data_IF_350485677236
#
_entry.id   IF_350485677236
#
_cell.length_a   1.000
_cell.length_b   1.000
_cell.length_c   1.000
_cell.angle_alpha   90.00
_cell.angle_beta   90.00
_cell.angle_gamma   90.00
#
_symmetry.space_group_name_H-M   'P 1'
#
loop_
_entity.id
_entity.type
_entity.pdbx_description
1 polymer ?
#
# COMPACT_ATOMS: atom_id res chain seq x y z
N UNK A 1 -4.85 16.49 -24.81
CA UNK A 1 -5.12 15.23 -24.53
C UNK A 1 -5.97 15.30 -23.04
N UNK A 2 -6.75 14.18 -22.78
CA UNK A 2 -7.10 14.18 -21.40
C UNK A 2 -6.00 14.26 -20.76
N UNK A 3 -6.05 15.26 -19.33
CA UNK A 3 -5.12 15.30 -18.14
C UNK A 3 -5.46 13.52 -17.70
N UNK A 4 -4.15 12.84 -17.37
CA UNK A 4 -4.40 11.97 -16.69
C UNK A 4 -4.46 11.79 -15.37
N UNK A 5 -4.95 10.97 -14.63
CA UNK A 5 -5.35 10.93 -13.36
C UNK A 5 -4.14 10.69 -12.48
N UNK A 6 -3.82 11.06 -11.48
CA UNK A 6 -2.40 11.29 -10.47
C UNK A 6 -2.39 10.21 -8.95
N UNK A 7 -1.85 9.15 -9.23
CA UNK A 7 -1.76 8.36 -8.03
C UNK A 7 -0.45 8.28 -7.39
N UNK A 8 -0.44 8.18 -5.92
CA UNK A 8 0.64 8.65 -5.08
C UNK A 8 0.84 7.19 -4.30
N UNK A 9 1.80 6.55 -4.56
CA UNK A 9 2.35 5.67 -3.89
C UNK A 9 3.30 5.07 -3.06
N UNK A 10 2.85 5.37 -2.01
CA UNK A 10 4.29 4.84 -0.79
C UNK A 10 4.97 3.78 -0.70
N UNK A 11 6.17 3.89 -0.35
CA UNK A 11 7.41 2.64 -0.46
C UNK A 11 7.31 2.07 -1.93
N UNK A 12 7.28 2.94 -3.26
CA UNK A 12 7.07 2.92 -4.41
C UNK A 12 8.44 2.31 -5.12
N UNK A 13 9.38 2.32 -4.79
CA UNK A 13 10.70 2.04 -5.02
C UNK A 13 10.96 0.72 -5.48
N UNK A 14 10.42 -0.40 -4.84
CA UNK A 14 10.18 -1.81 -4.86
C UNK A 14 9.48 -2.55 -4.87
N UNK A 15 9.49 -3.96 -4.76
CA UNK A 15 8.64 -4.63 -4.80
C UNK A 15 6.77 -4.72 -4.85
N UNK A 16 6.14 -4.94 -3.76
CA UNK A 16 5.01 -4.78 -3.91
C UNK A 16 4.58 -2.65 -4.61
N UNK A 17 4.99 -1.92 -4.07
CA UNK A 17 5.27 -0.76 -3.92
C UNK A 17 5.54 -0.59 -5.62
N UNK A 18 6.28 -1.16 -6.09
CA UNK A 18 6.86 -1.12 -7.90
C UNK A 18 5.72 -1.78 -8.92
N UNK A 19 5.65 -2.80 -8.19
CA UNK A 19 4.35 -3.76 -8.81
C UNK A 19 3.00 -2.70 -9.25
N UNK A 20 2.53 -2.16 -7.96
CA UNK A 20 1.65 -1.25 -7.94
C UNK A 20 1.60 0.06 -8.69
N UNK A 21 2.59 0.53 -8.27
CA UNK A 21 3.10 1.92 -9.62
C UNK A 21 2.94 1.56 -11.12
N UNK A 22 3.56 0.35 -11.47
CA UNK A 22 3.76 -0.22 -12.84
C UNK A 22 2.25 -0.52 -13.50
N UNK A 23 1.21 -1.16 -12.70
CA UNK A 23 0.18 -1.52 -12.79
C UNK A 23 -1.15 -0.14 -12.73
N UNK A 24 -0.41 0.87 -12.59
CA UNK A 24 -1.14 2.32 -11.97
C UNK A 24 -1.00 2.66 -13.70
N UNK A 25 0.27 2.85 -13.93
CA UNK A 25 0.76 3.47 -14.96
C UNK A 25 0.01 3.43 -16.41
N UNK A 26 0.11 1.83 -16.17
CA UNK A 26 -0.20 0.59 -17.60
C UNK A 26 -1.99 1.52 -17.19
N UNK A 27 -2.92 1.43 -16.19
CA UNK A 27 -4.14 1.73 -16.02
C UNK A 27 -4.03 3.61 -16.56
N UNK A 28 -3.27 4.24 -16.95
CA UNK A 28 -3.66 5.67 -17.36
C UNK A 28 -2.95 6.40 -16.25
N UNK A 29 -3.00 6.17 -15.04
CA UNK A 29 -2.08 7.34 -14.10
C UNK A 29 -0.71 7.80 -14.66
N UNK A 30 -0.62 9.01 -13.98
CA UNK A 30 0.54 9.76 -13.90
C UNK A 30 1.22 9.26 -12.67
N UNK A 31 2.24 8.97 -12.08
CA UNK A 31 2.92 8.35 -10.34
C UNK A 31 3.77 9.02 -9.55
N UNK A 32 3.13 9.56 -8.52
CA UNK A 32 4.24 10.16 -7.47
C UNK A 32 4.92 8.64 -6.56
N UNK A 33 5.92 8.54 -6.60
CA UNK A 33 6.98 7.31 -6.03
C UNK A 33 7.46 8.72 -4.84
N UNK A 34 7.02 7.90 -3.12
CA UNK A 34 7.52 8.16 -2.25
C UNK A 34 8.56 7.06 -1.66
N UNK A 35 9.37 7.56 -0.89
CA UNK A 35 10.10 6.54 -0.08
C UNK A 35 11.13 7.11 0.47
N UNK A 36 12.21 6.44 1.55
CA UNK A 36 12.75 7.25 2.32
C UNK A 36 14.45 7.96 1.47
N UNK A 37 14.92 7.79 0.54
CA UNK A 37 15.80 8.10 -0.56
C UNK A 37 15.61 7.31 -1.69
N UNK A 38 16.56 8.39 -2.56
CA UNK A 38 16.86 7.78 -3.49
C UNK A 38 17.98 7.04 -4.10
N UNK A 39 17.66 5.46 -4.43
CA UNK A 39 18.87 4.31 -4.78
C UNK A 39 18.35 3.48 -5.87
N UNK A 40 19.44 2.71 -6.57
CA UNK A 40 19.31 2.11 -7.80
C UNK A 40 17.92 2.02 -8.42
N UNK A 41 17.04 1.39 -7.07
CA UNK A 41 15.74 0.70 -7.13
C UNK A 41 14.91 1.98 -8.05
N UNK A 42 14.89 3.44 -7.45
CA UNK A 42 14.25 4.59 -8.01
C UNK A 42 14.44 4.77 -9.52
N UNK A 43 15.56 4.73 -9.35
CA UNK A 43 15.77 4.68 -11.15
C UNK A 43 15.53 3.90 -11.95
N UNK A 44 15.61 2.77 -11.71
CA UNK A 44 14.44 1.18 -12.59
C UNK A 44 12.93 1.51 -12.41
N UNK A 45 12.25 2.00 -11.15
CA UNK A 45 11.30 2.11 -10.95
C UNK A 45 10.88 3.54 -12.03
N UNK A 46 11.42 4.80 -11.78
CA UNK A 46 10.90 5.64 -13.15
C UNK A 46 11.25 5.61 -14.20
N UNK A 47 12.24 4.81 -14.92
CA UNK A 47 12.45 4.01 -15.99
C UNK A 47 11.36 3.87 -16.52
N UNK A 48 11.03 2.30 -15.88
CA UNK A 48 10.14 1.37 -16.00
C UNK A 48 8.58 1.97 -15.81
N UNK A 49 8.33 3.32 -15.36
CA UNK A 49 7.01 3.78 -15.15
C UNK A 49 7.40 5.19 -16.53
N UNK A 50 8.38 5.83 -17.12
CA UNK A 50 8.63 6.32 -18.08
C UNK A 50 8.22 5.00 -19.38
N UNK A 51 8.61 4.02 -19.60
CA UNK A 51 7.97 2.84 -20.89
C UNK A 51 6.93 2.58 -20.78
N UNK A 52 5.88 3.02 -19.84
CA UNK A 52 4.65 2.93 -19.36
C UNK A 52 3.54 4.06 -19.80
N UNK A 53 4.80 5.40 -20.63
CA UNK A 53 3.92 6.43 -20.54
C UNK A 53 3.48 7.08 -19.78
N UNK A 54 3.79 6.82 -18.48
CA UNK A 54 3.45 7.59 -17.46
C UNK A 54 4.34 8.82 -17.27
N UNK A 55 3.77 10.44 -16.59
CA UNK A 55 4.69 10.82 -16.02
C UNK A 55 5.10 10.36 -14.61
N UNK A 56 6.49 10.32 -13.82
CA UNK A 56 6.83 9.95 -12.74
C UNK A 56 7.41 11.22 -11.81
N UNK A 57 7.17 11.28 -10.54
CA UNK A 57 8.04 11.93 -9.63
C UNK A 57 8.55 11.14 -8.89
N UNK A 58 9.70 11.23 -7.75
CA UNK A 58 10.14 10.63 -7.09
C UNK A 58 10.54 11.68 -6.13
N UNK A 59 10.00 11.38 -4.77
CA UNK A 59 10.12 11.82 -3.60
C UNK A 59 11.00 11.61 -2.19
N UNK A 60 11.58 11.78 -1.79
CA UNK A 60 12.73 11.44 -0.43
C UNK A 60 11.31 11.66 0.71
N UNK A 61 11.11 10.60 1.72
CA UNK A 61 10.23 11.47 2.46
C UNK A 61 10.01 9.79 3.79
N UNK A 62 9.92 10.20 4.89
CA UNK A 62 9.90 9.16 5.44
C UNK A 62 7.81 9.78 6.24
N UNK A 63 7.31 8.10 5.84
CA UNK A 63 5.80 8.90 6.19
C UNK A 63 5.81 8.70 7.95
N UNK A 64 6.42 7.81 8.72
CA UNK A 64 6.85 8.22 10.02
C UNK A 64 6.56 9.39 10.70
N UNK A 65 7.90 10.54 10.06
CA UNK A 65 7.95 12.00 10.30
C UNK A 65 6.52 12.71 9.52
N UNK A 66 5.50 13.27 10.70
CA UNK A 66 4.68 13.78 10.06
C UNK A 66 5.21 15.29 9.58
N UNK A 67 6.04 15.95 9.76
CA UNK A 67 6.53 17.04 9.63
C UNK A 67 6.83 16.95 7.98
N UNK A 68 7.21 15.51 7.74
CA UNK A 68 7.42 15.34 6.23
C UNK A 68 6.33 15.50 5.08
N UNK A 69 4.89 15.11 5.81
CA UNK A 69 4.26 15.13 5.16
C UNK A 69 3.49 15.97 3.96
N UNK A 70 3.98 17.73 4.33
CA UNK A 70 3.06 18.67 3.85
C UNK A 70 3.69 18.68 2.43
N UNK A 71 5.25 18.51 2.26
CA UNK A 71 6.35 18.48 1.36
C UNK A 71 5.73 17.28 0.41
N UNK A 72 5.22 16.47 0.63
CA UNK A 72 5.27 15.16 0.26
C UNK A 72 3.92 15.47 -0.58
N UNK A 73 3.20 15.91 -0.22
CA UNK A 73 1.34 16.47 -0.60
C UNK A 73 1.86 17.48 -1.61
N UNK A 74 2.74 18.26 -1.40
CA UNK A 74 2.82 19.40 -2.44
C UNK A 74 3.63 19.27 -3.70
N UNK A 75 4.87 18.22 -3.45
CA UNK A 75 5.37 17.43 -4.57
C UNK A 75 4.08 16.47 -5.46
N UNK A 76 3.12 15.61 -4.71
CA UNK A 76 2.23 15.09 -5.00
C UNK A 76 1.29 15.91 -6.32
N UNK A 77 0.56 16.79 -5.71
CA UNK A 77 -0.15 17.63 -5.87
C UNK A 77 0.16 18.36 -7.29
N UNK A 78 1.66 18.65 -7.30
CA UNK A 78 2.61 19.51 -8.44
C UNK A 78 2.50 18.91 -9.58
N UNK A 79 2.72 17.47 -9.89
CA UNK A 79 2.54 16.58 -10.91
C UNK A 79 1.77 16.99 -11.84
N UNK A 80 0.31 17.28 -11.20
CA UNK A 80 -0.82 17.37 -12.04
C UNK A 80 -1.96 18.30 -11.77
N UNK A 81 -1.19 18.68 -10.79
CA UNK A 81 -2.20 19.81 -9.75
C UNK A 81 -3.57 19.34 -9.24
N UNK A 82 -3.38 17.59 -8.84
CA UNK A 82 -4.53 17.10 -7.99
C UNK A 82 -4.05 15.72 -7.63
N UNK A 83 -4.42 14.76 -6.40
CA UNK A 83 -4.24 13.40 -6.61
C UNK A 83 -6.02 12.96 -6.51
N UNK A 84 -5.92 11.60 -7.21
CA UNK A 84 -6.67 11.05 -7.97
C UNK A 84 -6.73 9.46 -6.50
N UNK A 85 -5.13 9.36 -6.72
CA UNK A 85 -5.57 7.76 -5.71
C UNK A 85 -4.40 8.26 -4.64
N UNK A 86 -4.27 7.64 -3.41
CA UNK A 86 -3.43 7.51 -2.52
C UNK A 86 -3.39 5.64 -2.27
N UNK A 87 -2.19 5.52 -2.64
CA UNK A 87 -1.79 3.88 -2.32
C UNK A 87 -0.87 3.81 -1.10
N UNK A 88 -1.37 3.56 0.30
CA UNK A 88 -0.76 3.45 1.63
C UNK A 88 0.12 2.00 1.58
N UNK A 89 1.09 2.31 0.86
CA UNK A 89 2.16 0.91 0.94
C UNK A 89 3.49 0.67 1.54
N UNK A 90 3.74 1.87 2.00
CA UNK A 90 4.91 2.11 3.18
C UNK A 90 4.89 1.36 4.22
N UNK A 91 5.99 0.51 4.46
CA UNK A 91 5.96 -0.22 5.67
C UNK A 91 6.93 -1.09 5.82
N UNK A 92 7.30 -1.60 7.47
CA UNK A 92 8.33 -2.24 8.16
C UNK A 92 7.90 -3.42 8.46
N UNK A 93 8.56 -4.45 8.67
CA UNK A 93 8.44 -5.73 9.57
C UNK A 93 9.11 -5.50 10.78
N UNK A 94 8.96 -6.40 11.26
CA UNK A 94 9.87 -6.66 12.84
C UNK A 94 11.00 -6.48 12.73
N UNK A 95 12.17 -6.15 13.27
CA UNK A 95 13.71 -6.23 12.97
C UNK A 95 14.20 -7.40 13.42
N UNK A 96 13.52 -8.26 14.55
CA UNK A 96 13.41 -9.54 14.88
C UNK A 96 12.32 -10.42 15.34
N UNK A 97 12.27 -11.44 14.67
CA UNK A 97 11.07 -12.59 15.13
C UNK A 97 11.27 -13.03 16.55
N UNK A 98 10.23 -13.38 16.94
CA UNK A 98 10.33 -13.88 18.57
C UNK A 98 9.40 -14.01 19.54
N UNK A 99 9.54 -14.19 20.46
CA UNK A 99 8.36 -14.26 21.29
C UNK A 99 7.71 -13.32 21.36
N UNK A 100 6.48 -13.06 22.02
CA UNK A 100 5.48 -12.14 22.08
C UNK A 100 5.75 -11.58 23.29
N UNK A 101 5.88 -12.24 24.41
CA UNK A 101 6.66 -11.55 25.63
C UNK A 101 7.85 -10.89 25.49
N UNK A 102 9.03 -11.18 24.68
CA UNK A 102 9.84 -10.35 24.13
C UNK A 102 9.64 -8.93 23.75
N UNK A 103 9.05 -8.90 23.16
CA UNK A 103 8.81 -7.38 22.56
C UNK A 103 9.25 -6.16 23.11
N UNK A 104 10.04 -5.52 22.96
CA UNK A 104 10.69 -4.12 23.43
C UNK A 104 9.49 -3.19 23.13
N UNK A 105 9.64 -2.01 23.90
CA UNK A 105 8.82 -1.03 23.58
C UNK A 105 8.96 -0.09 22.49
N UNK A 106 10.39 -0.49 22.22
CA UNK A 106 11.09 0.14 21.28
C UNK A 106 10.76 -0.37 19.49
N UNK A 107 11.00 -1.95 19.44
CA UNK A 107 9.99 -2.43 18.46
C UNK A 107 8.75 -2.21 18.26
N UNK A 108 7.54 -2.11 19.07
CA UNK A 108 6.78 -1.55 19.12
C UNK A 108 6.48 -0.42 18.53
N UNK A 109 6.80 0.59 19.16
CA UNK A 109 6.54 2.24 18.86
C UNK A 109 7.24 2.55 17.18
N UNK A 110 8.59 1.46 17.34
CA UNK A 110 8.86 1.73 15.56
C UNK A 110 7.79 1.22 14.92
N UNK A 111 7.41 -0.23 15.22
CA UNK A 111 6.30 -0.58 13.68
C UNK A 111 5.10 0.26 13.40
N UNK A 112 4.52 1.00 14.69
CA UNK A 112 2.90 1.11 14.83
C UNK A 112 3.34 3.01 14.36
N UNK A 113 4.24 3.01 15.10
CA UNK A 113 4.64 4.68 14.06
C UNK A 113 4.66 4.58 13.07
N UNK A 114 5.48 4.02 12.74
CA UNK A 114 5.41 3.57 10.62
C UNK A 114 4.37 3.21 9.84
N UNK A 115 3.82 1.93 10.30
CA UNK A 115 2.98 1.10 9.88
C UNK A 115 1.37 1.73 9.87
N UNK A 116 1.37 2.17 11.07
CA UNK A 116 0.11 2.49 11.17
C UNK A 116 -0.03 4.27 11.61
N UNK A 117 0.28 4.66 12.91
CA UNK A 117 0.42 6.09 12.71
C UNK A 117 0.73 7.23 11.80
N UNK A 118 2.04 6.83 11.29
CA UNK A 118 2.01 7.38 9.96
C UNK A 118 1.21 7.58 8.67
N UNK A 119 1.39 6.29 8.32
CA UNK A 119 -0.37 6.00 7.46
C UNK A 119 -1.74 6.59 7.91
N UNK A 120 -2.00 7.19 9.17
CA UNK A 120 -2.99 7.41 9.17
C UNK A 120 -3.07 9.00 9.52
N UNK A 121 -2.13 9.44 9.65
CA UNK A 121 -2.13 10.82 9.58
C UNK A 121 -1.56 11.85 7.94
N UNK A 122 -0.95 10.64 7.41
CA UNK A 122 -0.50 11.16 6.06
C UNK A 122 -2.08 10.73 5.16
N UNK A 123 -2.57 9.30 5.20
CA UNK A 123 -4.37 9.40 5.14
C UNK A 123 -4.90 10.87 5.32
N UNK A 124 -5.19 11.09 6.50
CA UNK A 124 -5.58 12.51 6.77
C UNK A 124 -5.37 13.86 5.90
N UNK A 125 -4.15 13.92 6.28
CA UNK A 125 -3.89 14.92 5.14
C UNK A 125 -4.21 15.40 3.75
N UNK A 126 -4.23 13.98 3.27
CA UNK A 126 -4.51 13.89 1.75
C UNK A 126 -6.06 13.85 1.53
N UNK A 127 -6.84 13.30 2.50
CA UNK A 127 -8.35 13.29 2.40
C UNK A 127 -8.44 14.42 2.73
N UNK A 128 -8.07 15.42 3.51
CA UNK A 128 -8.27 16.70 3.64
C UNK A 128 -8.37 17.60 2.84
N UNK A 129 -7.47 17.39 1.85
CA UNK A 129 -6.59 18.13 0.90
C UNK A 129 -7.46 17.58 -0.60
N UNK A 130 -7.74 16.07 -0.96
CA UNK A 130 -8.59 15.81 -1.86
C UNK A 130 -10.59 16.49 -2.00
N UNK A 131 -10.93 16.41 -0.58
CA UNK A 131 -11.97 16.88 0.18
C UNK A 131 -12.01 18.80 -0.49
N UNK A 132 -10.91 19.47 -0.33
CA UNK A 132 -10.65 20.62 -1.30
C UNK A 132 -10.75 21.42 -2.05
N UNK A 133 -10.18 20.04 -2.77
CA UNK A 133 -9.78 20.30 -4.42
C UNK A 133 -11.78 19.74 -4.90
N UNK A 134 -11.71 20.61 -6.22
CA UNK A 134 -12.51 20.53 -7.39
C UNK A 134 -12.46 19.04 -8.08
N UNK A 135 -13.75 18.51 -8.11
CA UNK A 135 -13.55 16.90 -8.52
C UNK A 135 -13.51 17.07 -10.08
N UNK A 136 -12.43 16.16 -10.33
CA UNK A 136 -11.83 16.32 -11.80
C UNK A 136 -12.15 15.43 -12.90
N UNK A 137 -13.52 15.01 -12.34
CA UNK A 137 -14.00 13.90 -13.23
C UNK A 137 -13.33 12.46 -13.62
N UNK A 138 -12.45 11.90 -12.61
CA UNK A 138 -11.85 11.09 -12.21
C UNK A 138 -12.22 10.07 -11.06
N UNK A 139 -12.47 8.83 -10.67
CA UNK A 139 -12.82 8.50 -9.21
C UNK A 139 -11.49 9.01 -8.56
N UNK A 140 -11.71 9.18 -7.18
CA UNK A 140 -10.93 9.25 -6.40
C UNK A 140 -11.21 8.32 -5.37
N UNK A 141 -9.76 7.66 -4.83
CA UNK A 141 -9.59 6.50 -4.08
C UNK A 141 -8.30 6.50 -3.11
N UNK A 142 -8.17 5.93 -2.05
CA UNK A 142 -7.45 5.43 -1.15
C UNK A 142 -7.26 4.12 -0.93
N UNK A 143 -6.50 3.37 -1.22
CA UNK A 143 -6.48 1.96 -0.93
C UNK A 143 -4.58 1.93 -0.37
N UNK A 144 -4.92 1.53 0.38
CA UNK A 144 -4.40 0.47 1.90
C UNK A 144 -3.71 -0.57 1.78
N UNK A 145 -2.30 -0.94 1.72
CA UNK A 145 -1.98 -2.17 1.51
C UNK A 145 -1.34 -2.34 3.01
N UNK A 146 -2.47 -3.52 3.79
CA UNK A 146 -2.55 -3.77 5.16
C UNK A 146 -1.52 -5.65 4.60
N UNK A 147 -1.80 -6.58 4.89
CA UNK A 147 -2.06 -7.52 4.95
C UNK A 147 -2.55 -8.90 5.49
N UNK A 148 -2.52 -10.27 5.15
CA UNK A 148 -2.79 -11.51 5.60
C UNK A 148 -3.00 -11.73 7.31
N UNK A 149 -1.96 -10.64 7.75
CA UNK A 149 -1.67 -10.74 9.22
C UNK A 149 -2.57 -9.50 10.09
N UNK A 150 -3.53 -9.11 9.00
CA UNK A 150 -4.56 -8.15 9.56
C UNK A 150 -6.04 -8.73 10.34
N UNK A 151 -5.77 -10.43 9.98
CA UNK A 151 -6.80 -11.35 10.31
C UNK A 151 -6.15 -12.40 10.99
N UNK A 152 -4.80 -13.10 10.43
CA UNK A 152 -4.32 -14.19 10.73
C UNK A 152 -3.05 -13.64 11.39
N UNK A 153 -3.11 -14.73 12.76
CA UNK A 153 -2.07 -14.10 14.08
C UNK A 153 -1.05 -14.97 13.35
N UNK A 154 0.29 -13.82 14.06
CA UNK A 154 1.95 -14.46 13.73
C UNK A 154 2.34 -14.25 14.51
N UNK A 155 2.59 -14.83 16.12
CA UNK A 155 2.82 -14.54 17.51
C UNK A 155 4.56 -14.20 17.47
N UNK A 156 5.25 -14.52 16.53
CA UNK A 156 6.35 -14.49 16.22
C UNK A 156 6.92 -13.02 15.59
N UNK A 157 5.43 -12.06 14.99
CA UNK A 157 5.37 -10.45 15.19
C UNK A 157 4.35 -9.93 15.43
N UNK A 158 4.21 -9.64 16.90
CA UNK A 158 3.45 -9.49 17.00
C UNK A 158 2.77 -7.77 17.06
N UNK A 159 3.73 -6.90 16.95
CA UNK A 159 3.41 -5.51 17.05
C UNK A 159 3.02 -5.36 15.31
N UNK A 160 3.75 -6.34 13.73
CA UNK A 160 3.35 -6.30 13.27
C UNK A 160 1.68 -6.72 12.44
N UNK A 161 1.37 -7.95 13.55
CA UNK A 161 0.19 -8.39 12.91
C UNK A 161 -1.16 -6.56 13.82
N UNK A 162 -0.74 -6.45 15.24
CA UNK A 162 -1.32 -5.17 15.77
C UNK A 162 -1.37 -3.59 14.20
N UNK A 163 -0.39 -3.37 14.07
CA UNK A 163 -0.28 -2.49 12.65
C UNK A 163 -1.42 -2.82 12.25
N UNK A 164 -1.30 -3.95 11.46
CA UNK A 164 -2.09 -4.39 10.03
C UNK A 164 -3.22 -4.50 10.53
N UNK A 165 -3.72 -4.83 11.55
CA UNK A 165 -5.61 -5.09 12.11
C UNK A 165 -5.64 -3.25 12.67
N UNK A 166 -5.23 -2.60 13.15
CA UNK A 166 -4.77 -1.09 12.99
C UNK A 166 -4.95 -0.53 11.71
N UNK A 167 -4.70 -0.52 10.08
CA UNK A 167 -5.04 -0.28 9.06
C UNK A 167 -6.19 -0.90 8.70
N UNK A 168 -6.64 -2.10 8.81
CA UNK A 168 -8.17 -2.61 8.16
C UNK A 168 -9.22 -1.77 9.12
N UNK A 169 -9.07 -1.01 10.49
CA UNK A 169 -10.14 -0.72 11.05
C UNK A 169 -9.88 0.77 10.67
N UNK A 170 -9.14 1.56 10.22
CA UNK A 170 -8.29 2.94 9.57
C UNK A 170 -9.21 2.83 7.75
N UNK A 171 -8.91 1.76 7.20
CA UNK A 171 -9.54 1.87 6.34
C UNK A 171 -11.36 1.94 6.54
N UNK A 172 -11.68 1.42 7.38
CA UNK A 172 -13.49 1.15 7.38
C UNK A 172 -13.46 2.50 7.91
N UNK A 173 -13.36 3.25 8.98
CA UNK A 173 -13.16 5.20 9.31
C UNK A 173 -13.41 5.72 8.29
N UNK A 174 -12.01 6.09 7.45
CA UNK A 174 -12.33 6.84 6.54
C UNK A 174 -13.20 6.57 5.07
N UNK A 175 -13.15 5.13 5.15
CA UNK A 175 -14.67 4.55 3.89
C UNK A 175 -15.67 5.44 4.51
N UNK A 176 -16.07 5.58 6.06
CA UNK A 176 -17.54 6.09 6.20
C UNK A 176 -17.60 7.32 6.28
N UNK A 177 -16.53 8.39 6.35
CA UNK A 177 -15.96 9.67 6.50
C UNK A 177 -15.91 10.44 4.79
N UNK A 178 -16.07 9.77 3.88
CA UNK A 178 -15.37 9.92 2.84
C UNK A 178 -16.40 9.22 1.65
N UNK A 179 -16.94 8.72 2.07
CA UNK A 179 -18.14 8.26 1.00
C UNK A 179 -19.20 9.06 0.92
N UNK A 180 -19.68 10.47 1.50
CA UNK A 180 -20.41 11.09 1.02
C UNK A 180 -19.83 12.20 0.35
N UNK A 181 -18.38 12.63 -0.46
CA UNK A 181 -17.80 13.05 -1.22
C UNK A 181 -17.49 11.98 -2.16
N UNK A 182 -17.68 10.70 -2.41
CA UNK A 182 -17.27 9.99 -3.86
C UNK A 182 -16.15 9.31 -3.12
N UNK A 183 -15.44 9.26 -2.70
CA UNK A 183 -13.86 8.88 -2.12
C UNK A 183 -13.95 7.65 -1.88
N UNK A 184 -13.66 6.50 -2.60
CA UNK A 184 -13.62 4.95 -2.64
C UNK A 184 -12.41 4.61 -1.47
N UNK A 185 -12.60 4.24 -0.26
CA UNK A 185 -11.17 3.86 0.52
C UNK A 185 -11.27 1.91 0.78
N UNK A 186 -10.52 1.40 0.48
CA UNK A 186 -10.27 0.12 0.37
C UNK A 186 -8.94 -0.66 1.05
N UNK A 187 -8.61 -1.73 1.61
CA UNK A 187 -8.13 -2.37 2.10
C UNK A 187 -7.46 -3.63 1.03
N UNK A 188 -5.92 -3.85 0.85
CA UNK A 188 -5.38 -5.21 0.22
C UNK A 188 -4.71 -6.00 1.09
N UNK A 189 -4.96 -7.35 1.17
CA UNK A 189 -4.64 -7.31 2.41
C UNK A 189 -3.54 -8.90 1.31
N UNK A 190 -2.19 -8.72 1.28
CA UNK A 190 -1.39 -9.42 0.49
C UNK A 190 -0.77 -10.64 1.55
N UNK A 191 -1.19 -12.17 0.96
CA UNK A 191 -0.25 -13.06 1.49
C UNK A 191 1.24 -13.16 1.40
N UNK A 192 1.71 -14.09 0.95
CA UNK A 192 2.88 -14.49 0.87
C UNK A 192 3.47 -14.34 -0.25
N UNK A 193 4.12 -12.69 -0.62
CA UNK A 193 4.33 -12.01 -2.13
C UNK A 193 5.74 -12.33 -1.94
N UNK A 194 6.51 -12.55 -2.97
CA UNK A 194 7.91 -12.68 -3.34
C UNK A 194 8.35 -11.21 -3.76
N UNK A 195 9.25 -10.73 -2.71
CA UNK A 195 9.72 -9.13 -2.68
C UNK A 195 11.15 -9.68 -1.57
N UNK A 196 11.85 -8.82 -1.56
CA UNK A 196 12.99 -8.77 -0.69
C UNK A 196 12.86 -8.85 0.49
N UNK A 197 11.73 -7.97 1.17
CA UNK A 197 11.19 -8.44 2.13
C UNK A 197 10.80 -10.19 3.20
N UNK A 198 10.43 -10.93 2.32
CA UNK A 198 10.35 -12.35 2.13
C UNK A 198 11.37 -13.12 1.96
N UNK A 199 12.41 -12.31 1.24
CA UNK A 199 13.26 -13.32 0.64
C UNK A 199 14.02 -13.94 1.69
N UNK A 200 14.43 -13.48 2.81
CA UNK A 200 15.11 -14.61 4.02
C UNK A 200 14.61 -15.76 4.40
N UNK A 201 12.79 -16.42 3.99
CA UNK A 201 11.98 -17.29 4.02
C UNK A 201 12.24 -17.90 2.72
N UNK A 202 12.72 -17.74 1.66
CA UNK A 202 12.36 -18.13 0.72
C UNK A 202 11.73 -19.61 0.88
N UNK A 203 12.98 -20.04 1.32
CA UNK A 203 13.06 -21.56 1.69
C UNK A 203 12.12 -22.37 2.57
N UNK A 204 11.53 -21.76 3.47
CA UNK A 204 10.24 -21.57 4.59
C UNK A 204 9.07 -21.69 3.62
N UNK A 205 8.64 -20.36 2.71
CA UNK A 205 7.64 -20.66 1.62
C UNK A 205 7.38 -21.56 0.70
N UNK A 206 8.81 -21.88 0.18
CA UNK A 206 8.68 -22.51 -1.00
C UNK A 206 7.91 -24.03 -0.26
N UNK A 207 8.78 -24.92 0.71
CA UNK A 207 8.24 -25.99 1.35
C UNK A 207 6.45 -25.69 1.43
N UNK A 208 6.40 -24.79 2.21
CA UNK A 208 4.50 -24.74 2.96
C UNK A 208 3.84 -24.60 1.72
N UNK A 209 4.17 -23.59 0.78
CA UNK A 209 3.40 -23.89 -0.80
C UNK A 209 3.16 -24.96 -1.10
N UNK A 210 4.10 -25.81 -1.44
CA UNK A 210 4.16 -27.64 -1.66
C UNK A 210 3.31 -27.87 -1.29
N UNK A 211 3.07 -27.80 0.01
CA UNK A 211 2.32 -28.64 1.28
C UNK A 211 0.90 -27.61 1.38
N UNK A 212 0.86 -27.23 0.44
CA UNK A 212 -0.52 -26.55 0.43
C UNK A 212 -0.78 -25.44 1.71
N UNK A 213 -0.23 -24.57 1.60
CA UNK A 213 -0.62 -23.30 2.54
C UNK A 213 -1.15 -22.50 2.08
N UNK A 214 -1.46 -22.15 0.38
CA UNK A 214 -1.92 -21.54 -0.41
C UNK A 214 -2.62 -22.69 -1.31
N UNK A 215 -4.55 -22.72 -1.41
CA UNK A 215 -5.08 -23.01 -2.48
C UNK A 215 -4.64 -22.93 -3.93
N UNK A 216 -4.19 -21.52 -4.15
CA UNK A 216 -3.05 -21.34 -5.59
C UNK A 216 -1.93 -21.91 -4.93
N UNK A 217 -1.42 -22.75 -5.15
CA UNK A 217 0.15 -23.25 -5.55
C UNK A 217 0.97 -22.67 -5.86
N UNK A 218 1.38 -21.40 -5.65
CA UNK A 218 2.56 -20.57 -6.31
C UNK A 218 2.75 -19.34 -4.95
N UNK A 219 3.83 -18.95 -5.63
CA UNK A 219 3.91 -17.27 -4.85
C UNK A 219 3.21 -16.01 -5.61
N UNK A 220 2.63 -15.47 -4.17
CA UNK A 220 2.09 -14.57 -4.95
C UNK A 220 3.61 -13.67 -5.53
N UNK A 221 2.81 -12.11 -7.18
CA UNK A 221 4.05 -11.24 -7.51
C UNK A 221 3.35 -10.30 -7.04
N UNK A 222 4.65 -9.43 -6.91
CA UNK A 222 4.29 -7.63 -7.00
C UNK A 222 3.03 -7.02 -8.03
N UNK A 223 3.06 -7.56 -8.87
CA UNK A 223 1.92 -7.54 -10.13
C UNK A 223 0.59 -8.05 -9.78
N UNK A 224 0.46 -9.08 -9.14
CA UNK A 224 -0.77 -9.71 -8.32
C UNK A 224 -1.66 -8.61 -7.41
N UNK A 225 -0.45 -8.22 -6.47
CA UNK A 225 -0.95 -6.62 -5.99
C UNK A 225 -1.36 -5.22 -6.93
N UNK A 226 -0.96 -5.33 -7.86
CA UNK A 226 -0.62 -4.12 -8.30
C UNK A 226 -1.87 -4.18 -9.35
N UNK A 227 -2.51 -5.42 -10.10
CA UNK A 227 -3.93 -5.07 -10.60
C UNK A 227 -4.95 -4.91 -9.84
N UNK A 228 -4.70 -5.95 -8.64
CA UNK A 228 -6.00 -5.22 -7.70
C UNK A 228 -5.99 -4.04 -7.04
N UNK A 229 -4.89 -3.25 -6.80
CA UNK A 229 -4.80 -1.70 -6.50
C UNK A 229 -5.04 -0.97 -7.87
N UNK A 230 -4.76 -1.06 -9.00
CA UNK A 230 -5.30 -0.20 -10.28
C UNK A 230 -6.70 -0.26 -10.51
N UNK A 231 -7.43 -1.94 -10.01
CA UNK A 231 -9.02 -1.66 -10.60
C UNK A 231 -9.65 -0.68 -9.24
N UNK A 232 -9.16 -1.25 -8.19
CA UNK A 232 -9.37 -0.40 -7.15
C UNK A 232 -9.32 1.46 -7.52
N UNK A 233 -8.14 1.83 -8.02
CA UNK A 233 -7.89 3.12 -8.11
C UNK A 233 -8.81 3.53 -9.21
N UNK A 234 -9.13 3.10 -10.41
CA UNK A 234 -10.25 3.47 -11.59
C UNK A 234 -11.35 3.32 -11.48
N UNK A 235 -12.26 3.19 -9.86
CA UNK A 235 -13.04 3.04 -9.62
C UNK A 235 -14.07 2.62 -10.33
N UNK A 236 -13.71 0.84 -10.51
CA UNK A 236 -14.42 -0.01 -11.35
C UNK A 236 -15.19 -0.79 -10.11
N UNK A 237 -15.51 -0.42 -8.93
CA UNK A 237 -15.95 -1.33 -7.90
C UNK A 237 -17.09 0.23 -7.30
N UNK A 238 -17.84 0.28 -7.90
CA UNK A 238 -18.68 1.77 -7.96
C UNK A 238 -19.88 1.80 -6.77
N UNK A 239 -19.67 0.69 -6.09
CA UNK A 239 -20.96 0.54 -5.30
C UNK A 239 -20.20 -0.35 -3.59
N UNK A 240 -18.78 -0.02 -3.57
CA UNK A 240 -18.09 -0.78 -2.78
C UNK A 240 -17.06 0.27 -2.18
N UNK A 241 -17.10 0.45 -0.85
CA UNK A 241 -16.24 1.15 0.09
C UNK A 241 -15.97 0.33 1.21
N UNK A 242 -15.24 0.29 2.00
CA UNK A 242 -14.46 0.02 3.08
C UNK A 242 -14.07 -1.63 3.13
N UNK A 243 -13.96 -2.16 2.00
CA UNK A 243 -13.71 -3.49 2.16
C UNK A 243 -12.39 -3.75 1.93
N UNK A 244 -12.03 -5.21 2.32
CA UNK A 244 -10.84 -5.80 2.02
C UNK A 244 -10.98 -6.68 0.97
N UNK A 245 -9.79 -6.72 -0.26
CA UNK A 245 -9.12 -7.62 -0.96
C UNK A 245 -8.06 -8.54 -0.49
N UNK A 246 -8.68 -9.69 -0.47
CA UNK A 246 -7.27 -10.57 0.00
C UNK A 246 -6.52 -11.16 -1.54
N UNK A 247 -5.42 -10.37 -1.57
CA UNK A 247 -4.85 -11.60 -3.14
C UNK A 247 -3.70 -11.89 -2.08
N UNK A 248 -4.04 -13.28 -1.84
CA UNK A 248 -3.00 -13.87 -0.65
C UNK A 248 -3.13 -15.59 -1.39
N UNK A 249 -3.87 -15.72 -2.50
CA UNK A 249 -3.65 -17.07 -3.08
C UNK A 249 -4.95 -18.11 -2.40
N UNK A 250 -5.31 -17.72 -1.37
CA UNK A 250 -6.92 -18.27 -0.51
C UNK A 250 -6.23 -18.53 0.56
N UNK A 251 -4.70 -18.06 1.22
CA UNK A 251 -4.41 -17.93 2.39
C UNK A 251 -5.64 -18.64 3.47
N UNK A 252 -6.31 -17.34 3.64
CA UNK A 252 -7.00 -16.52 4.64
C UNK A 252 -8.19 -17.66 4.30
N UNK A 253 -8.85 -18.69 3.57
CA UNK A 253 -9.44 -19.61 3.60
C UNK A 253 -9.28 -20.87 4.71
N UNK A 254 -10.21 -20.79 5.73
CA UNK A 254 -9.80 -21.74 7.05
C UNK A 254 -10.06 -23.48 6.25
N UNK A 255 -9.29 -23.95 6.51
CA UNK A 255 -9.75 -25.12 6.12
C UNK A 255 -9.97 -26.73 7.48
N UNK A 256 -10.54 -27.41 7.18
CA UNK A 256 -11.24 -28.39 8.27
C UNK A 256 -9.82 -29.51 7.75
#
# INVERSE_FOLDING_TARGET
MPMRPVALVTGGNRGIGRGIAYALAESGFDVVIADLGATADTAETEAGLGTRGARCRFVAADIGALDAHARLLDAAWSLGGRLDCLVNNAGVSVAKRGDLLDVSPESFDRVLGINLRGTFFLTQAVARRMLADTPSGHSRSIVTISSANAVIASPDRAEYCVAKAGLAMMTRLYALRLAAAGIGVYEIRPGVIRTDMTKVATAKYDKLIAEGLTPIARWGEPEDVGRAAAMLAKGELSFVTGEAINVDGGLHIQKF
#
